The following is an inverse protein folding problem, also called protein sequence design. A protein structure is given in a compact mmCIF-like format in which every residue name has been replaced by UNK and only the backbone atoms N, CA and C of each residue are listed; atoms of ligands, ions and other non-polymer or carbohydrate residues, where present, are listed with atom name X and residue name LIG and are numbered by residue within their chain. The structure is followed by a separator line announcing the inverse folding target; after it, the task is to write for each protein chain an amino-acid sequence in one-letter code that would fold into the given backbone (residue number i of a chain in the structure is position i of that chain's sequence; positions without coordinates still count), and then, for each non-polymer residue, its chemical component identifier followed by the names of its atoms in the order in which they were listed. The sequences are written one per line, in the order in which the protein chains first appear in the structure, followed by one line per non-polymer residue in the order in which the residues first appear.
data_IF_861758236551
#
_entry.id   IF_861758236551
#
_cell.length_a   1.000
_cell.length_b   1.000
_cell.length_c   1.000
_cell.angle_alpha   90.00
_cell.angle_beta   90.00
_cell.angle_gamma   90.00
#
_symmetry.space_group_name_H-M   'P 1'
#
loop_
_entity.id
_entity.type
_entity.pdbx_description
1 polymer ?
#
# COMPACT_ATOMS: atom_id res chain seq x y z
N UNK A 1 8.00 25.96 -4.48
CA UNK A 1 7.56 25.87 -2.60
C UNK A 1 7.89 24.56 -2.64
N UNK A 2 7.91 24.04 -1.48
CA UNK A 2 8.35 22.64 -0.89
C UNK A 2 6.81 22.73 -0.60
N UNK A 3 6.03 21.54 -0.61
CA UNK A 3 5.50 20.86 -0.54
C UNK A 3 5.70 19.93 0.62
N UNK A 4 5.43 20.12 1.84
CA UNK A 4 5.85 18.93 2.64
C UNK A 4 5.58 18.03 2.77
N UNK A 5 6.34 16.86 1.79
CA UNK A 5 5.98 15.19 1.96
C UNK A 5 5.35 15.03 3.67
N UNK A 6 4.24 15.31 3.95
CA UNK A 6 3.98 14.16 5.20
C UNK A 6 4.37 12.97 4.83
N UNK A 7 5.90 12.62 5.62
CA UNK A 7 6.26 11.21 5.93
C UNK A 7 4.96 10.80 6.65
N UNK A 8 3.52 10.09 6.08
CA UNK A 8 3.32 9.71 7.25
C UNK A 8 3.80 8.05 7.88
N UNK A 9 4.27 8.05 8.90
CA UNK A 9 4.79 7.47 9.74
C UNK A 9 3.35 6.74 10.12
N UNK A 10 3.75 5.15 9.75
CA UNK A 10 2.77 3.96 10.02
C UNK A 10 2.10 3.72 11.44
N UNK A 11 1.05 3.98 11.32
CA UNK A 11 0.43 3.59 12.87
C UNK A 11 1.01 2.80 13.77
N UNK A 12 1.76 3.12 14.90
CA UNK A 12 1.93 1.83 16.00
C UNK A 12 1.28 0.83 16.19
N UNK A 13 1.43 -0.46 15.21
CA UNK A 13 0.99 -1.77 15.71
C UNK A 13 1.63 -2.46 17.18
N UNK A 14 0.82 -3.01 17.99
CA UNK A 14 0.97 -4.16 18.48
C UNK A 14 1.80 -5.25 18.22
N UNK A 15 2.85 -5.90 18.37
CA UNK A 15 3.39 -6.89 17.65
C UNK A 15 4.88 -6.80 16.87
N UNK A 16 5.47 -7.70 16.59
CA UNK A 16 7.13 -8.24 16.11
C UNK A 16 6.79 -7.09 14.77
N UNK A 17 8.01 -6.42 14.68
CA UNK A 17 8.34 -5.59 13.95
C UNK A 17 9.81 -6.13 13.25
N UNK A 18 9.73 -6.39 12.16
CA UNK A 18 10.74 -6.67 10.91
C UNK A 18 10.91 -5.49 10.23
N UNK A 19 12.47 -4.59 10.32
CA UNK A 19 12.79 -3.78 9.51
C UNK A 19 13.91 -4.26 8.74
N UNK A 20 13.97 -4.20 7.31
CA UNK A 20 14.19 -4.55 5.91
C UNK A 20 14.49 -3.12 5.32
N UNK A 21 14.94 -2.07 5.77
CA UNK A 21 15.18 -1.05 4.79
C UNK A 21 16.35 -0.54 4.39
N UNK A 22 16.44 -0.52 3.26
CA UNK A 22 17.94 0.14 2.87
C UNK A 22 18.65 -0.87 2.39
N UNK A 23 17.99 -2.14 2.49
CA UNK A 23 19.35 -3.17 2.52
C UNK A 23 19.54 -3.69 0.95
N UNK A 24 19.16 -2.88 -0.61
CA UNK A 24 19.24 -2.71 -1.38
C UNK A 24 18.85 -4.37 -2.04
N UNK A 25 17.77 -4.94 -1.10
CA UNK A 25 17.04 -5.56 -1.96
C UNK A 25 16.21 -5.64 -2.81
N UNK A 26 16.36 -6.49 -4.22
CA UNK A 26 15.69 -6.32 -5.75
C UNK A 26 14.66 -7.48 -5.40
N UNK A 27 14.44 -8.69 -4.80
CA UNK A 27 13.79 -9.69 -4.27
C UNK A 27 13.74 -10.22 -2.83
N UNK A 28 12.69 -10.63 -2.63
CA UNK A 28 12.49 -11.37 -1.02
C UNK A 28 12.38 -12.48 -1.02
N UNK A 29 13.84 -12.81 -0.05
CA UNK A 29 13.94 -14.50 -0.05
C UNK A 29 12.77 -15.45 0.24
N UNK A 30 12.94 -16.79 -0.11
CA UNK A 30 11.85 -17.69 -0.06
C UNK A 30 11.76 -18.16 1.59
N UNK A 31 12.73 -17.64 2.07
CA UNK A 31 12.93 -18.27 3.33
C UNK A 31 12.78 -17.10 4.40
N UNK A 32 11.91 -16.32 4.01
CA UNK A 32 11.22 -15.44 5.00
C UNK A 32 10.97 -15.66 6.01
N UNK A 33 11.47 -14.74 7.61
CA UNK A 33 10.93 -15.42 9.00
C UNK A 33 9.45 -14.95 9.22
N UNK A 34 8.35 -15.43 8.18
CA UNK A 34 7.01 -15.40 8.39
C UNK A 34 6.71 -15.88 9.37
N UNK A 35 7.26 -17.09 9.61
CA UNK A 35 6.68 -17.96 11.41
C UNK A 35 6.97 -17.34 12.31
N UNK A 36 7.38 -16.35 12.30
CA UNK A 36 7.91 -15.34 13.82
C UNK A 36 6.70 -14.77 13.97
N UNK A 37 5.63 -14.79 13.47
CA UNK A 37 4.30 -14.15 14.36
C UNK A 37 4.61 -12.38 13.57
N UNK A 38 5.14 -11.99 12.79
CA UNK A 38 5.45 -10.90 11.99
C UNK A 38 4.00 -9.92 11.96
N UNK A 39 3.69 -9.40 12.81
CA UNK A 39 2.79 -7.86 12.59
C UNK A 39 3.33 -7.24 11.61
N UNK A 40 4.44 -6.37 11.53
CA UNK A 40 4.35 -4.93 10.40
C UNK A 40 5.98 -5.61 10.02
N UNK A 41 5.48 -5.38 8.85
CA UNK A 41 7.33 -5.40 7.95
C UNK A 41 7.44 -4.39 7.22
N UNK A 42 8.44 -3.72 7.62
CA UNK A 42 9.05 -2.34 6.82
C UNK A 42 10.72 -2.53 5.88
N UNK A 43 9.94 -2.77 4.58
CA UNK A 43 10.81 -3.00 3.07
C UNK A 43 11.53 -1.64 2.48
N UNK A 44 11.71 -0.97 3.15
CA UNK A 44 11.56 1.08 2.69
C UNK A 44 12.59 0.89 1.87
N UNK A 45 12.94 1.51 0.67
CA UNK A 45 14.34 2.42 0.50
C UNK A 45 15.01 1.18 0.21
N UNK A 46 14.34 0.05 -0.76
CA UNK A 46 15.43 -1.17 -1.57
C UNK A 46 14.74 -0.76 -3.02
N UNK A 47 14.99 -2.00 -3.69
CA UNK A 47 15.01 -2.27 -5.37
C UNK A 47 14.00 -3.04 -5.55
N UNK A 48 12.84 -3.01 -5.03
CA UNK A 48 11.65 -4.53 -4.84
C UNK A 48 11.34 -4.07 -6.45
N UNK A 49 10.98 -5.44 -7.18
CA UNK A 49 10.20 -5.32 -8.44
C UNK A 49 9.05 -6.16 -8.23
N UNK A 50 8.96 -6.90 -6.85
CA UNK A 50 7.93 -8.04 -6.99
C UNK A 50 7.80 -8.29 -5.35
N UNK A 51 6.40 -8.28 -4.83
CA UNK A 51 6.05 -9.18 -3.65
C UNK A 51 6.05 -10.26 -3.74
N UNK A 52 6.70 -11.51 -4.25
CA UNK A 52 7.03 -12.88 -3.76
C UNK A 52 7.41 -13.54 -2.43
N UNK A 53 6.67 -14.35 -2.52
CA UNK A 53 7.34 -14.87 -0.76
C UNK A 53 6.62 -14.89 0.30
N UNK A 54 5.72 -13.96 0.13
CA UNK A 54 5.22 -13.57 1.60
C UNK A 54 4.15 -14.29 1.67
N UNK A 55 3.31 -15.16 0.87
CA UNK A 55 2.05 -16.15 0.99
C UNK A 55 2.01 -16.61 2.67
N UNK A 56 3.04 -17.00 3.05
CA UNK A 56 3.42 -17.55 4.41
C UNK A 56 3.01 -16.41 5.92
N UNK A 57 3.24 -14.60 5.24
CA UNK A 57 3.05 -13.94 6.36
C UNK A 57 1.40 -13.61 6.61
N UNK A 58 0.99 -14.79 6.93
CA UNK A 58 -0.69 -14.43 7.20
C UNK A 58 -1.24 -13.55 7.95
N UNK A 59 -0.19 -13.08 9.07
CA UNK A 59 -0.69 -12.56 10.29
C UNK A 59 0.06 -11.33 9.86
N UNK A 60 0.56 -10.83 8.85
CA UNK A 60 0.97 -9.25 8.33
C UNK A 60 -0.01 -8.17 8.73
N UNK A 61 0.23 -7.56 9.36
CA UNK A 61 -1.07 -6.10 9.94
C UNK A 61 -0.91 -5.17 9.04
N UNK A 62 0.88 -4.79 9.07
CA UNK A 62 1.25 -3.96 8.48
C UNK A 62 2.42 -4.04 7.17
N UNK A 63 2.22 -3.33 6.29
CA UNK A 63 3.25 -3.71 5.26
C UNK A 63 3.88 -2.25 4.10
N UNK A 64 4.99 -1.74 5.09
CA UNK A 64 5.65 -0.72 4.07
C UNK A 64 6.61 -1.67 3.02
N UNK A 65 6.30 -0.77 1.90
CA UNK A 65 7.48 -0.82 0.82
C UNK A 65 8.00 0.28 0.10
N UNK A 66 7.88 1.60 1.05
CA UNK A 66 7.59 2.84 0.35
C UNK A 66 9.21 3.05 -0.70
N UNK A 67 9.52 3.93 -1.56
CA UNK A 67 10.56 3.89 -2.31
C UNK A 67 11.18 2.39 -2.81
N UNK A 68 10.55 2.13 -3.51
CA UNK A 68 11.20 0.91 -4.58
C UNK A 68 10.63 1.15 -5.94
N UNK A 69 10.81 -0.49 -6.67
CA UNK A 69 10.39 -0.37 -8.12
C UNK A 69 9.21 -0.81 -8.62
N UNK A 70 7.98 -1.06 -7.51
CA UNK A 70 6.73 -2.38 -7.55
C UNK A 70 6.46 -1.29 -8.75
N UNK A 71 5.66 -2.24 -9.75
CA UNK A 71 4.88 -2.14 -11.45
C UNK A 71 3.78 -2.34 -11.16
N UNK A 72 3.38 -3.32 -9.84
CA UNK A 72 2.14 -3.78 -9.80
C UNK A 72 1.89 -4.17 -7.98
N UNK A 73 0.84 -4.53 -7.68
CA UNK A 73 0.22 -4.97 -6.15
C UNK A 73 0.51 -6.35 -6.36
N UNK A 74 1.65 -7.49 -7.33
CA UNK A 74 1.29 -8.29 -6.96
C UNK A 74 1.68 -9.19 -5.92
N UNK A 75 0.90 -10.37 -5.35
CA UNK A 75 1.13 -10.90 -3.93
C UNK A 75 0.34 -10.26 -3.00
N UNK A 76 0.51 -8.85 -2.48
CA UNK A 76 -0.54 -8.75 -1.67
C UNK A 76 -2.34 -9.58 -1.52
N UNK A 77 -2.77 -9.90 -2.15
CA UNK A 77 -3.81 -10.15 -2.54
C UNK A 77 -3.98 -11.66 -1.43
N UNK A 78 -2.23 -12.10 -0.96
CA UNK A 78 -2.29 -13.28 0.17
C UNK A 78 -2.18 -12.71 1.37
N UNK A 79 -2.17 -11.48 1.89
CA UNK A 79 -1.99 -11.28 2.87
C UNK A 79 -3.75 -10.17 3.19
N UNK A 80 -4.37 -11.04 3.37
CA UNK A 80 -5.73 -10.83 4.09
C UNK A 80 -6.06 -10.13 5.63
N UNK A 81 -4.96 -10.12 6.05
CA UNK A 81 -5.29 -9.38 7.54
C UNK A 81 -4.74 -8.06 7.56
N UNK A 82 -3.99 -7.92 6.54
CA UNK A 82 -3.38 -6.57 6.20
C UNK A 82 -4.86 -5.13 6.67
N UNK A 83 -4.43 -4.29 7.93
CA UNK A 83 -4.90 -3.42 7.83
C UNK A 83 -4.24 -1.93 7.20
N UNK A 84 -2.97 -1.99 7.04
CA UNK A 84 -1.96 -0.72 6.46
C UNK A 84 -1.14 -1.33 5.60
N UNK A 85 -1.39 -0.13 4.55
CA UNK A 85 -0.59 -0.92 3.38
C UNK A 85 0.21 0.79 2.85
N UNK A 86 1.49 0.47 2.62
CA UNK A 86 2.11 1.81 2.46
C UNK A 86 3.05 1.37 1.26
N UNK A 87 2.85 1.89 0.34
CA UNK A 87 3.25 1.64 -1.26
C UNK A 87 3.52 3.31 -1.78
N UNK A 88 3.89 4.04 -1.28
CA UNK A 88 4.16 5.76 -2.04
C UNK A 88 5.68 5.43 -2.97
N UNK A 89 6.37 6.24 -3.56
CA UNK A 89 7.32 6.30 -4.31
C UNK A 89 7.60 5.26 -5.03
N UNK A 90 6.49 4.34 -5.91
CA UNK A 90 6.63 3.31 -6.81
C UNK A 90 6.73 3.57 -7.93
N UNK A 91 6.75 3.11 -8.60
CA UNK A 91 6.33 2.52 -10.21
C UNK A 91 4.60 1.74 -10.65
N UNK A 92 4.24 2.01 -9.58
CA UNK A 92 2.70 0.91 -9.61
C UNK A 92 1.68 1.60 -10.73
N UNK A 93 1.51 0.98 -12.00
CA UNK A 93 0.28 1.41 -12.94
C UNK A 93 -1.14 0.86 -12.87
N UNK A 94 -0.89 -0.42 -12.13
CA UNK A 94 -1.89 -1.49 -11.90
C UNK A 94 -2.39 -1.83 -10.54
N UNK A 95 -3.35 -1.27 -9.90
CA UNK A 95 -3.41 -1.76 -8.92
C UNK A 95 -4.45 -3.43 -8.67
N UNK A 96 -4.03 -4.30 -8.10
CA UNK A 96 -4.44 -5.90 -7.95
C UNK A 96 -5.10 -6.41 -6.38
N UNK A 97 -5.49 -7.30 -6.11
CA UNK A 97 -5.67 -7.60 -4.75
C UNK A 97 -6.41 -7.24 -3.83
N UNK A 98 -6.83 -6.29 -3.67
CA UNK A 98 -8.07 -5.01 -2.92
C UNK A 98 -8.72 -5.98 -2.53
N UNK A 99 -9.66 -6.36 -3.18
CA UNK A 99 -10.81 -7.30 -3.41
C UNK A 99 -10.70 -8.35 -2.26
N UNK A 100 -9.67 -8.18 -1.54
CA UNK A 100 -9.03 -9.81 -0.69
C UNK A 100 -8.39 -9.07 0.41
N UNK A 101 -8.87 -7.74 0.06
CA UNK A 101 -7.85 -6.97 1.47
C UNK A 101 -8.91 -6.25 2.56
N UNK A 102 -10.22 -7.26 3.27
CA UNK A 102 -11.39 -6.86 3.75
C UNK A 102 -11.16 -5.71 4.80
N UNK A 103 -9.90 -5.71 5.31
CA UNK A 103 -9.35 -5.56 6.76
C UNK A 103 -9.17 -3.98 6.61
N UNK A 104 -8.73 -3.81 5.02
CA UNK A 104 -7.47 -2.53 5.28
C UNK A 104 -8.47 -1.05 5.84
N UNK A 105 -7.86 -0.93 6.23
CA UNK A 105 -8.36 0.49 6.70
C UNK A 105 -6.86 1.66 6.36
N UNK A 106 -5.60 1.49 6.15
CA UNK A 106 -4.83 2.70 6.11
C UNK A 106 -4.28 1.93 4.13
N UNK A 107 -4.33 2.83 3.72
CA UNK A 107 -3.83 2.71 2.14
C UNK A 107 -2.96 3.92 1.33
N UNK A 108 -1.92 4.02 1.26
CA UNK A 108 -1.05 4.97 0.87
C UNK A 108 -0.27 4.48 -0.37
N UNK A 109 -0.75 5.30 -2.10
CA UNK A 109 0.03 4.89 -3.16
C UNK A 109 0.54 6.19 -3.77
N UNK A 110 0.61 7.36 -2.85
CA UNK A 110 1.34 8.86 -3.24
C UNK A 110 2.42 8.03 -4.31
N UNK A 111 2.33 8.89 -5.82
CA UNK A 111 3.83 9.17 -6.30
C UNK A 111 3.83 7.85 -6.74
N UNK A 112 3.24 7.53 -7.44
CA UNK A 112 3.21 6.16 -8.28
C UNK A 112 2.32 6.56 -9.71
N UNK A 113 2.27 5.63 -11.04
CA UNK A 113 1.77 5.97 -12.13
C UNK A 113 0.20 5.27 -12.48
N UNK A 114 -0.69 5.35 -11.13
CA UNK A 114 -1.98 4.95 -11.42
C UNK A 114 -2.27 6.05 -12.49
N UNK A 115 -3.17 5.09 -13.54
CA UNK A 115 -4.00 5.67 -14.11
C UNK A 115 -5.73 5.78 -14.31
N UNK A 116 -6.01 4.98 -12.94
CA UNK A 116 -7.22 4.20 -13.16
C UNK A 116 -7.37 4.15 -11.40
N UNK A 117 -8.23 4.03 -10.20
CA UNK A 117 -8.55 3.26 -9.20
C UNK A 117 -9.79 2.49 -9.28
N UNK A 118 -9.56 0.93 -9.07
CA UNK A 118 -10.64 0.20 -9.42
C UNK A 118 -10.42 -0.82 -7.82
N UNK A 119 -11.31 -2.12 -8.03
CA UNK A 119 -11.28 -2.67 -6.39
C UNK A 119 -11.43 -1.97 -5.02
N UNK A 120 -11.66 -0.56 -5.41
CA UNK A 120 -11.15 -0.41 -3.85
C UNK A 120 -12.84 -0.26 -3.19
N UNK A 121 -13.31 -0.12 -3.92
CA UNK A 121 -15.26 -0.84 -3.36
C UNK A 121 -15.10 -1.70 -2.30
N UNK A 122 -14.29 -2.58 -2.05
CA UNK A 122 -13.87 -3.80 -1.55
C UNK A 122 -13.68 -3.43 -0.23
N UNK A 123 -12.41 -2.25 0.17
CA UNK A 123 -12.12 -1.98 1.11
C UNK A 123 -12.93 -1.09 2.30
N UNK A 124 -14.08 -1.80 2.77
CA UNK A 124 -14.95 -1.33 3.26
C UNK A 124 -14.49 -0.80 4.84
N UNK A 125 -13.75 -0.98 5.26
CA UNK A 125 -12.96 -0.46 6.02
C UNK A 125 -11.76 0.30 6.02
N UNK A 126 -12.05 0.87 4.91
CA UNK A 126 -11.11 1.80 4.83
C UNK A 126 -10.91 3.21 5.40
N UNK A 127 -10.21 3.90 5.90
CA UNK A 127 -10.37 5.10 6.81
C UNK A 127 -9.86 6.09 6.17
N UNK A 128 -8.37 5.67 5.64
CA UNK A 128 -7.46 6.96 5.03
C UNK A 128 -7.11 6.10 3.71
N UNK A 129 -6.90 6.77 2.10
CA UNK A 129 -6.60 6.75 1.34
C UNK A 129 -5.51 8.00 0.78
N UNK A 130 -4.24 7.67 0.27
CA UNK A 130 -3.77 8.40 -0.58
C UNK A 130 -3.29 8.11 -2.04
N UNK A 131 -3.85 8.79 -2.76
CA UNK A 131 -3.46 8.55 -4.15
C UNK A 131 -3.18 9.71 -5.04
N UNK A 132 -2.44 11.04 -3.75
CA UNK A 132 -1.47 12.68 -4.56
C UNK A 132 -0.60 11.76 -5.51
N UNK A 133 0.57 12.70 -5.97
CA UNK A 133 1.23 12.44 -7.06
C UNK A 133 1.12 11.11 -8.21
N UNK A 134 -0.04 11.18 -8.63
CA UNK A 134 -0.80 9.74 -9.39
C UNK A 134 -1.08 10.69 -10.54
N UNK A 135 -1.20 10.23 -11.83
CA UNK A 135 -1.90 10.15 -12.86
C UNK A 135 -3.46 9.84 -12.92
N UNK A 136 -4.55 10.15 -11.90
CA UNK A 136 -6.01 9.03 -12.02
C UNK A 136 -6.59 10.49 -12.43
N UNK A 137 -6.68 10.51 -13.69
CA UNK A 137 -7.77 11.79 -14.79
C UNK A 137 -9.54 11.64 -13.35
N UNK A 138 -9.89 10.86 -13.22
CA UNK A 138 -11.35 11.27 -12.24
C UNK A 138 -11.25 9.68 -11.58
N UNK A 139 -12.11 9.43 -10.58
CA UNK A 139 -11.96 8.21 -9.09
C UNK A 139 -13.20 8.10 -9.80
N UNK A 140 -13.76 6.60 -9.97
CA UNK A 140 -14.99 5.90 -10.01
C UNK A 140 -15.69 5.87 -8.27
N UNK A 141 -17.25 6.03 -8.56
CA UNK A 141 -18.12 6.32 -7.02
C UNK A 141 -17.25 5.63 -5.92
N UNK A 142 -17.05 6.36 -4.95
CA UNK A 142 -16.12 6.22 -3.62
C UNK A 142 -17.69 5.70 -2.79
N UNK A 143 -19.06 5.73 -2.65
CA UNK A 143 -20.06 5.64 -2.12
C UNK A 143 -20.24 4.84 -1.06
N UNK A 144 -19.25 3.27 -1.59
CA UNK A 144 -18.93 2.22 -1.01
C UNK A 144 -18.35 2.17 0.50
N UNK A 145 -17.14 3.23 0.14
CA UNK A 145 -16.38 3.63 1.29
C UNK A 145 -16.97 4.03 2.48
N UNK A 146 -17.88 3.32 3.29
CA UNK A 146 -18.44 3.88 4.18
C UNK A 146 -17.83 4.37 5.37
N UNK A 147 -16.47 3.84 5.85
CA UNK A 147 -15.81 4.47 6.83
C UNK A 147 -14.45 5.41 6.32
N UNK A 148 -14.25 5.65 5.10
CA UNK A 148 -13.40 6.76 4.74
C UNK A 148 -13.51 8.23 5.36
N UNK A 149 -12.61 8.77 6.12
CA UNK A 149 -12.46 9.40 6.77
C UNK A 149 -11.10 11.03 5.76
N UNK A 150 -9.85 10.36 5.62
CA UNK A 150 -9.32 10.96 5.00
C UNK A 150 -9.06 10.75 3.18
N UNK A 151 -8.93 11.33 2.62
CA UNK A 151 -8.53 10.99 1.39
C UNK A 151 -7.96 12.02 0.83
N UNK A 152 -6.65 11.69 0.09
CA UNK A 152 -5.66 12.74 -0.47
C UNK A 152 -5.69 12.37 -2.16
N UNK A 153 -5.88 13.76 -3.34
CA UNK A 153 -6.04 13.36 -4.38
C UNK A 153 -5.08 14.27 -4.81
N UNK A 154 -4.20 14.63 -6.00
CA UNK A 154 -3.76 14.99 -7.49
C UNK A 154 -4.99 16.05 -7.91
N UNK A 155 -4.54 17.30 -7.23
CA UNK A 155 -5.94 18.67 -8.00
C UNK A 155 -5.53 18.64 -9.32
N UNK A 156 -4.80 18.00 -10.11
CA UNK A 156 -4.64 18.84 -11.01
C UNK A 156 -5.75 18.54 -12.52
N UNK A 157 -5.94 17.17 -12.54
CA UNK A 157 -7.39 17.25 -13.50
C UNK A 157 -8.53 16.35 -12.70
N UNK A 158 -8.56 16.13 -11.28
CA UNK A 158 -9.89 14.90 -10.99
C UNK A 158 -11.40 16.04 -11.01
N UNK A 159 -11.84 15.81 -11.92
CA UNK A 159 -13.30 16.42 -11.50
C UNK A 159 -14.16 15.04 -10.69
N UNK A 160 -14.83 15.30 -9.51
CA UNK A 160 -15.56 14.56 -9.14
C UNK A 160 -16.98 15.04 -9.74
N UNK A 161 -17.02 13.46 -10.27
CA UNK A 161 -18.23 13.26 -11.22
C UNK A 161 -19.71 12.63 -10.03
#
# INVERSE_FOLDING_TARGET
MAVARVDAALPPGDGSVVNWSGQGLQKLSPNLPCEADIHTLILDKNQIIKLENLEKCRRLIQLSVANNRLVRMMGVAKLTQLRVLNLPHNSIGYVEGLKELVHLEWLNLAGNNLKAMEQINSCAALQHLDLSDNNIPQIGDLSKLLSLKVCFLTIAHCTLG
#
